data_IF_482229089993
#
_entry.id   IF_482229089993
#
_cell.length_a   1.000
_cell.length_b   1.000
_cell.length_c   1.000
_cell.angle_alpha   90.00
_cell.angle_beta   90.00
_cell.angle_gamma   90.00
#
_symmetry.space_group_name_H-M   'P 1'
#
loop_
_entity.id
_entity.type
_entity.pdbx_description
1 polymer ?
#
# COMPACT_ATOMS: atom_id res chain seq x y z
N UNK A 1 1.32 22.11 24.88
CA UNK A 1 0.51 20.94 24.39
C UNK A 1 0.28 21.28 22.59
N UNK A 2 1.20 20.20 21.89
CA UNK A 2 1.18 20.26 20.28
C UNK A 2 -0.30 18.96 20.31
N UNK A 3 -1.04 19.66 19.61
CA UNK A 3 -2.56 19.17 19.04
C UNK A 3 -1.51 18.34 18.29
N UNK A 4 -2.37 17.26 17.33
CA UNK A 4 -1.50 16.17 16.50
C UNK A 4 -1.64 17.18 15.04
N UNK A 5 -0.45 17.76 14.34
CA UNK A 5 -0.53 18.35 13.29
C UNK A 5 -1.10 17.90 12.55
N UNK A 6 -2.16 18.33 11.99
CA UNK A 6 -2.75 18.04 10.45
C UNK A 6 -2.15 18.02 9.46
N UNK A 7 -1.80 17.24 8.25
CA UNK A 7 -0.84 17.11 7.53
C UNK A 7 -1.54 18.45 6.81
N UNK A 8 -0.42 19.53 6.15
CA UNK A 8 -0.83 20.55 5.30
C UNK A 8 -0.59 20.11 4.21
N UNK A 9 -1.59 19.51 3.53
CA UNK A 9 -1.71 19.49 2.03
C UNK A 9 -2.73 20.67 1.37
N UNK A 10 -2.68 21.21 0.27
CA UNK A 10 -3.73 21.83 -0.63
C UNK A 10 -4.83 20.92 -0.23
N UNK A 11 -6.08 22.13 0.16
CA UNK A 11 -7.53 21.19 0.05
C UNK A 11 -7.96 21.31 -1.65
N UNK A 12 -7.57 19.70 -1.79
CA UNK A 12 -7.71 19.22 -3.31
C UNK A 12 -9.45 18.83 -3.43
N UNK A 13 -10.41 19.91 -3.99
CA UNK A 13 -11.26 19.08 -4.40
C UNK A 13 -11.49 17.96 -5.12
N UNK A 14 -12.08 17.23 -4.10
CA UNK A 14 -12.52 15.85 -5.02
C UNK A 14 -13.39 15.64 -6.05
N UNK A 15 -12.68 14.87 -7.28
CA UNK A 15 -13.10 14.84 -8.30
C UNK A 15 -14.50 13.55 -8.48
N UNK A 16 -14.00 12.88 -7.31
CA UNK A 16 -14.87 11.21 -7.72
C UNK A 16 -16.04 11.30 -6.53
N UNK A 17 -16.78 10.63 -6.96
CA UNK A 17 -17.80 9.94 -6.05
C UNK A 17 -17.41 9.65 -4.57
N UNK A 18 -16.33 8.74 -4.49
CA UNK A 18 -16.15 7.77 -3.60
C UNK A 18 -15.56 9.29 -2.51
N UNK A 19 -14.11 10.35 -3.27
CA UNK A 19 -13.60 11.50 -2.96
C UNK A 19 -14.47 12.73 -1.93
N UNK A 20 -15.83 12.44 -2.83
CA UNK A 20 -17.36 13.65 -2.18
C UNK A 20 -17.82 12.40 -0.82
N UNK A 21 -18.10 11.89 -1.04
CA UNK A 21 -18.53 11.26 0.02
C UNK A 21 -17.62 11.00 1.93
N UNK A 22 -16.24 10.86 1.53
CA UNK A 22 -15.50 10.89 2.37
C UNK A 22 -14.89 12.55 2.54
N UNK A 23 -15.18 12.88 2.01
CA UNK A 23 -15.37 14.37 1.95
C UNK A 23 -16.49 14.98 3.06
N UNK A 24 -17.54 14.75 2.93
CA UNK A 24 -19.02 14.69 3.72
C UNK A 24 -18.80 14.14 4.63
N UNK A 25 -17.81 13.05 5.02
CA UNK A 25 -17.33 12.05 6.36
C UNK A 25 -18.74 10.90 6.21
N UNK A 26 -19.21 10.57 5.19
CA UNK A 26 -20.57 9.00 5.43
C UNK A 26 -19.17 8.56 5.15
N UNK A 27 -18.02 8.68 4.52
CA UNK A 27 -17.01 7.17 4.84
C UNK A 27 -15.95 7.36 6.15
N UNK A 28 -16.02 6.86 7.00
CA UNK A 28 -15.42 7.45 8.03
C UNK A 28 -13.87 5.75 8.09
N UNK A 29 -14.35 4.89 7.78
CA UNK A 29 -13.28 4.00 7.68
C UNK A 29 -12.67 3.61 5.86
N UNK A 30 -11.56 3.53 6.12
CA UNK A 30 -11.22 2.53 4.76
C UNK A 30 -11.46 1.43 3.83
N UNK A 31 -12.43 0.59 5.58
CA UNK A 31 -12.48 -0.65 5.04
C UNK A 31 -14.25 -0.89 4.90
N UNK A 32 -14.86 0.03 4.83
CA UNK A 32 -16.49 0.91 4.77
C UNK A 32 -15.87 0.83 2.50
N UNK A 33 -15.16 1.30 2.10
CA UNK A 33 -14.86 1.25 1.04
C UNK A 33 -14.61 0.06 0.07
N UNK A 34 -13.89 -1.41 1.46
CA UNK A 34 -13.67 -2.26 0.69
C UNK A 34 -14.85 -2.80 1.00
N UNK A 35 -15.75 -3.19 1.62
CA UNK A 35 -16.90 -3.43 2.15
C UNK A 35 -17.82 -3.08 1.18
N UNK A 36 -18.12 -1.71 0.66
CA UNK A 36 -18.94 -1.33 -0.31
C UNK A 36 -18.30 -2.11 -1.92
N UNK A 37 -16.83 -2.26 -2.07
CA UNK A 37 -16.78 -2.17 -3.06
C UNK A 37 -16.46 -0.95 -3.97
N UNK A 38 -15.92 -0.21 -3.28
CA UNK A 38 -15.96 0.75 -4.65
C UNK A 38 -14.37 1.33 -4.69
N UNK A 39 -13.75 2.07 -6.20
CA UNK A 39 -12.61 1.98 -6.58
C UNK A 39 -11.90 3.41 -6.12
N UNK A 40 -10.89 3.14 -5.41
CA UNK A 40 -10.25 4.00 -5.08
C UNK A 40 -9.69 4.92 -6.06
N UNK A 41 -9.95 5.90 -6.74
CA UNK A 41 -9.31 6.45 -7.94
C UNK A 41 -8.06 7.79 -7.40
N UNK A 42 -8.32 8.20 -6.32
CA UNK A 42 -7.89 9.34 -5.55
C UNK A 42 -7.03 9.23 -4.46
N UNK A 43 -5.37 9.10 -4.43
CA UNK A 43 -4.51 8.96 -3.18
C UNK A 43 -4.96 9.98 -2.22
N UNK A 44 -5.20 10.80 -2.65
CA UNK A 44 -5.85 11.64 -1.26
C UNK A 44 -6.89 11.01 -0.34
N UNK A 45 -7.76 9.90 -0.58
CA UNK A 45 -8.58 9.32 0.07
C UNK A 45 -7.90 8.70 0.60
N UNK A 46 -7.09 7.89 0.91
CA UNK A 46 -6.28 7.28 1.42
C UNK A 46 -5.20 8.51 2.54
N UNK A 47 -4.53 9.33 2.15
CA UNK A 47 -4.05 10.13 2.94
C UNK A 47 -5.19 10.67 4.42
N UNK A 48 -6.35 11.29 3.74
CA UNK A 48 -7.20 11.49 4.43
C UNK A 48 -7.62 10.52 5.44
N UNK A 49 -8.38 9.48 5.26
CA UNK A 49 -8.50 8.53 5.83
C UNK A 49 -7.74 7.81 6.91
N UNK A 50 -6.18 7.43 6.38
CA UNK A 50 -4.80 6.73 7.32
C UNK A 50 -3.53 7.74 7.31
N UNK A 51 -3.66 9.11 6.76
CA UNK A 51 -2.58 9.94 6.41
C UNK A 51 -1.23 9.38 7.85
N UNK A 52 -1.73 9.92 9.31
CA UNK A 52 -0.77 9.45 10.61
C UNK A 52 0.33 8.54 10.09
N UNK A 53 -0.55 7.29 10.13
CA UNK A 53 0.23 6.05 10.48
C UNK A 53 0.86 5.66 9.26
N UNK A 54 0.67 5.85 7.91
CA UNK A 54 1.23 6.05 6.85
C UNK A 54 2.40 6.01 6.47
N UNK A 55 3.39 4.72 6.91
CA UNK A 55 4.77 4.46 5.98
C UNK A 55 5.22 4.05 4.82
N UNK A 56 5.58 4.77 4.16
CA UNK A 56 6.25 4.29 2.71
C UNK A 56 7.89 4.47 2.94
N UNK A 57 8.44 2.72 2.28
CA UNK A 57 9.89 2.21 2.22
C UNK A 57 9.57 1.61 0.48
N UNK A 58 10.75 1.81 0.27
CA UNK A 58 12.13 1.68 -1.04
C UNK A 58 11.99 0.27 -1.11
N UNK A 59 11.85 -0.45 -1.65
CA UNK A 59 12.07 -2.07 -2.14
C UNK A 59 13.13 -2.12 -2.93
N UNK A 60 13.11 -1.56 -4.40
CA UNK A 60 14.14 -1.58 -5.29
C UNK A 60 14.20 -0.79 -6.19
N UNK A 61 15.45 -0.14 -6.62
CA UNK A 61 15.94 0.82 -7.34
C UNK A 61 16.77 0.29 -8.59
N UNK A 62 16.00 -0.03 -9.67
CA UNK A 62 16.37 -0.13 -11.06
C UNK A 62 16.85 1.05 -12.22
N UNK A 63 17.53 1.32 -12.71
CA UNK A 63 18.05 1.61 -13.67
C UNK A 63 18.02 0.89 -14.94
N UNK A 64 16.92 1.32 -15.94
CA UNK A 64 16.39 0.59 -17.17
C UNK A 64 16.56 1.60 -18.37
N UNK A 65 16.80 0.81 -19.10
CA UNK A 65 17.69 1.75 -20.31
C UNK A 65 16.80 0.93 -21.04
N UNK A 66 16.37 2.21 -22.51
CA UNK A 66 16.02 2.18 -24.38
C UNK A 66 16.95 2.31 -25.07
N UNK A 67 17.61 1.48 -25.87
CA UNK A 67 18.23 1.72 -27.36
C UNK A 67 17.30 2.65 -28.03
N UNK A 68 18.14 3.80 -28.70
CA UNK A 68 17.37 4.70 -30.25
C UNK A 68 18.94 4.80 -30.58
N UNK A 69 18.43 4.93 -32.15
CA UNK A 69 18.83 5.73 -32.60
C UNK A 69 19.91 6.43 -32.28
N UNK A 70 19.74 7.42 -31.99
CA UNK A 70 20.31 8.37 -30.93
C UNK A 70 21.09 8.70 -30.09
N UNK A 71 21.06 7.13 -29.41
CA UNK A 71 22.04 6.54 -28.03
C UNK A 71 20.80 5.94 -27.44
N UNK A 72 20.85 5.39 -26.24
CA UNK A 72 20.75 5.11 -25.03
C UNK A 72 20.26 5.96 -23.87
N UNK A 73 18.47 5.92 -23.70
CA UNK A 73 17.55 6.58 -22.86
C UNK A 73 17.30 5.73 -21.56
N UNK A 74 17.98 6.25 -20.52
CA UNK A 74 17.84 5.49 -19.32
C UNK A 74 16.44 6.74 -18.16
N UNK A 75 16.08 5.47 -17.92
CA UNK A 75 14.63 5.96 -16.29
C UNK A 75 14.31 4.81 -15.63
N UNK A 76 14.80 5.25 -14.58
CA UNK A 76 14.55 5.01 -13.01
C UNK A 76 13.05 4.13 -13.27
N UNK A 77 13.38 2.80 -12.25
CA UNK A 77 12.54 2.23 -12.37
C UNK A 77 12.22 1.80 -10.77
N UNK A 78 10.97 2.44 -10.08
CA UNK A 78 11.48 1.86 -8.47
C UNK A 78 10.33 1.65 -8.00
N UNK A 79 10.01 0.64 -7.14
CA UNK A 79 9.07 -0.30 -6.29
C UNK A 79 9.23 0.15 -5.06
N UNK A 80 7.94 0.39 -4.71
CA UNK A 80 7.97 1.50 -3.31
C UNK A 80 6.59 0.87 -2.33
N UNK A 81 6.18 0.22 -1.26
CA UNK A 81 5.66 -0.48 -0.17
C UNK A 81 5.02 0.49 0.58
N UNK A 82 3.93 0.91 0.77
CA UNK A 82 3.08 1.25 1.66
C UNK A 82 2.10 0.81 2.61
N UNK A 83 2.16 1.17 3.93
CA UNK A 83 1.42 0.87 4.78
C UNK A 83 1.36 1.08 6.37
N UNK A 84 0.58 0.67 7.46
CA UNK A 84 0.43 1.13 8.15
C UNK A 84 0.85 0.63 9.66
N UNK A 85 1.73 -0.83 9.37
CA UNK A 85 1.67 -1.96 10.14
C UNK A 85 0.76 -2.92 10.61
N UNK A 86 -0.74 -2.22 10.28
CA UNK A 86 -1.76 -2.83 11.21
C UNK A 86 -2.90 -3.39 9.71
N UNK A 87 -2.15 -3.70 9.08
CA UNK A 87 -3.24 -5.14 8.15
C UNK A 87 -3.42 -3.98 6.82
N UNK A 88 -2.82 -2.57 6.70
CA UNK A 88 -2.91 -2.03 5.52
C UNK A 88 -1.79 -2.40 4.67
N UNK A 89 -1.72 -2.55 3.32
CA UNK A 89 -0.78 -2.26 2.76
C UNK A 89 -0.72 -2.31 1.11
N UNK A 90 0.17 -1.58 0.54
CA UNK A 90 -0.38 -1.12 -1.07
C UNK A 90 0.88 -1.51 -1.72
N UNK A 91 1.27 -1.83 -2.88
CA UNK A 91 2.24 -1.98 -3.40
C UNK A 91 2.82 -0.65 -4.68
N UNK A 92 3.25 -0.32 -5.21
CA UNK A 92 3.42 0.60 -6.34
C UNK A 92 4.49 0.63 -7.05
N UNK A 93 4.36 0.47 -8.30
CA UNK A 93 5.45 1.61 -9.44
C UNK A 93 5.45 2.12 -10.00
N UNK A 94 6.87 2.90 -9.79
CA UNK A 94 6.72 4.19 -10.80
C UNK A 94 8.27 4.69 -11.85
N UNK A 95 7.99 4.82 -12.69
CA UNK A 95 9.02 4.89 -13.76
C UNK A 95 9.44 6.68 -14.09
N UNK A 96 10.81 7.25 -13.82
CA UNK A 96 10.29 8.34 -14.33
C UNK A 96 12.43 8.54 -14.80
N UNK A 97 12.80 9.79 -15.39
CA UNK A 97 14.07 10.18 -15.47
C UNK A 97 15.03 10.40 -14.54
N UNK A 98 14.39 11.42 -13.73
CA UNK A 98 15.02 11.69 -12.16
C UNK A 98 14.03 10.69 -11.33
N UNK A 99 15.26 10.18 -10.45
CA UNK A 99 14.23 9.53 -9.45
C UNK A 99 13.49 9.75 -8.14
N UNK A 100 13.52 11.12 -7.92
CA UNK A 100 12.30 11.59 -6.80
C UNK A 100 10.97 11.52 -7.52
N UNK A 101 11.27 12.06 -8.70
CA UNK A 101 9.85 12.13 -9.47
C UNK A 101 9.36 10.17 -9.47
N UNK A 102 9.96 9.47 -10.02
CA UNK A 102 9.49 8.27 -10.14
C UNK A 102 9.08 7.48 -8.48
N UNK A 103 10.04 7.86 -7.62
CA UNK A 103 9.56 7.45 -6.26
C UNK A 103 7.78 8.15 -5.66
N UNK A 104 8.06 9.36 -5.80
CA UNK A 104 6.49 10.03 -6.09
C UNK A 104 5.63 9.37 -6.88
N UNK A 105 6.02 9.33 -8.26
CA UNK A 105 4.79 8.41 -8.76
C UNK A 105 4.05 7.01 -8.12
N UNK A 106 5.65 5.76 -7.76
CA UNK A 106 5.43 4.87 -7.35
C UNK A 106 4.27 5.00 -5.73
N UNK A 107 4.95 5.80 -5.05
CA UNK A 107 4.15 6.47 -3.58
C UNK A 107 2.45 6.38 -4.44
N UNK A 108 2.10 6.90 -5.15
CA UNK A 108 0.97 7.21 -5.30
C UNK A 108 -0.03 6.28 -6.07
N UNK A 109 1.43 5.47 -6.59
CA UNK A 109 0.37 4.33 -7.15
C UNK A 109 0.32 3.27 -6.18
N UNK A 110 1.10 3.50 -5.21
CA UNK A 110 1.02 2.64 -4.33
C UNK A 110 -0.06 2.56 -3.28
N UNK A 111 -0.33 3.88 -3.04
CA UNK A 111 -1.69 4.39 -2.23
C UNK A 111 -3.00 4.25 -2.82
N UNK A 112 -3.31 3.99 -4.56
CA UNK A 112 -4.48 3.48 -5.37
C UNK A 112 -4.26 1.75 -5.17
N UNK A 113 -3.64 1.13 -4.83
CA UNK A 113 -3.75 -0.18 -4.74
C UNK A 113 -3.54 -0.75 -3.53
N UNK A 114 -4.24 0.02 -2.66
CA UNK A 114 -3.57 -0.44 -1.30
C UNK A 114 -4.76 -1.57 -0.96
N UNK A 115 -4.73 -2.88 -0.02
CA UNK A 115 -5.34 -3.76 0.48
C UNK A 115 -5.24 -4.02 1.54
N UNK A 116 -6.59 -4.46 2.36
CA UNK A 116 -6.75 -4.86 3.73
C UNK A 116 -6.22 -6.54 3.36
N UNK A 117 -5.16 -6.62 4.30
CA UNK A 117 -4.20 -8.05 4.93
C UNK A 117 -5.56 -8.46 6.46
N UNK A 118 -5.89 -9.57 5.99
CA UNK A 118 -6.87 -10.31 7.30
C UNK A 118 -5.50 -11.21 7.91
N UNK A 119 -5.59 -10.37 9.35
CA UNK A 119 -4.50 -10.82 10.43
C UNK A 119 -5.42 -11.74 11.48
N UNK A 120 -4.94 -13.11 11.69
CA UNK A 120 -5.09 -13.71 12.54
C UNK A 120 -4.41 -15.19 12.78
N UNK A 121 -4.91 -16.30 14.12
CA UNK A 121 -4.14 -17.53 14.64
C UNK A 121 -4.67 -18.48 13.78
N UNK A 122 -3.86 -19.27 13.00
CA UNK A 122 -4.17 -20.19 12.05
C UNK A 122 -3.32 -21.38 12.43
N UNK A 123 -2.32 -21.48 13.15
CA UNK A 123 -1.54 -22.45 13.78
C UNK A 123 -1.76 -23.31 14.52
N UNK A 124 -1.80 -24.61 13.97
CA UNK A 124 -1.93 -25.58 15.29
C UNK A 124 -1.84 -25.68 16.74
N UNK A 125 -0.17 -25.69 16.92
CA UNK A 125 0.34 -24.94 17.63
C UNK A 125 -0.13 -23.69 19.10
N UNK A 126 -0.75 -23.06 18.27
CA UNK A 126 -1.55 -21.60 19.35
C UNK A 126 -3.05 -21.44 18.99
N UNK A 127 -3.42 -21.64 20.14
CA UNK A 127 -4.58 -20.99 20.68
C UNK A 127 -4.78 -19.70 21.10
N UNK A 128 -3.91 -19.18 21.01
CA UNK A 128 -4.19 -17.52 21.75
C UNK A 128 -4.96 -16.45 20.91
N UNK A 129 -5.81 -16.91 19.62
CA UNK A 129 -6.94 -15.76 19.94
C UNK A 129 -6.43 -14.83 18.97
N UNK A 130 -5.22 -13.90 19.26
CA UNK A 130 -4.69 -12.78 18.98
C UNK A 130 -4.39 -13.05 17.46
N UNK A 131 -4.08 -11.57 16.89
CA UNK A 131 -3.97 -11.52 15.29
C UNK A 131 -2.16 -11.30 14.72
N UNK A 132 -1.79 -12.34 14.88
CA UNK A 132 -0.25 -12.28 14.59
C UNK A 132 0.21 -12.96 13.19
N UNK A 133 -0.43 -13.59 12.64
CA UNK A 133 -0.17 -14.72 11.65
C UNK A 133 -0.92 -14.28 10.65
N UNK A 134 -1.15 -15.22 9.66
CA UNK A 134 -2.08 -15.61 9.15
C UNK A 134 -3.37 -16.91 9.09
N UNK A 135 -4.39 -16.08 8.54
CA UNK A 135 -5.66 -17.32 9.67
C UNK A 135 -5.55 -18.71 8.90
N UNK A 136 -5.19 -18.56 7.69
CA UNK A 136 -4.96 -19.97 7.14
C UNK A 136 -3.74 -20.41 6.02
N UNK A 137 -3.49 -21.47 5.42
CA UNK A 137 -2.46 -21.18 4.19
C UNK A 137 -2.89 -20.91 2.86
N UNK A 138 -2.23 -19.64 2.63
CA UNK A 138 -2.25 -19.01 1.52
C UNK A 138 -1.62 -19.57 0.19
N UNK A 139 -1.38 -19.34 -1.01
CA UNK A 139 -0.66 -19.63 -2.05
C UNK A 139 -0.90 -18.23 -3.18
N UNK A 140 0.23 -17.91 -3.57
CA UNK A 140 -0.13 -16.80 -4.66
C UNK A 140 0.72 -17.51 -5.97
N UNK A 141 0.82 -16.99 -7.18
CA UNK A 141 1.76 -17.13 -8.04
C UNK A 141 1.66 -15.36 -8.66
N UNK A 142 3.16 -15.28 -9.73
CA UNK A 142 3.24 -14.04 -10.01
C UNK A 142 4.43 -14.49 -11.15
N UNK A 143 4.14 -14.65 -12.44
CA UNK A 143 4.87 -15.19 -13.40
C UNK A 143 5.69 -16.59 -13.13
N UNK A 144 6.86 -17.28 -12.70
CA UNK A 144 7.30 -18.03 -12.41
C UNK A 144 7.57 -18.14 -10.91
N UNK A 145 7.64 -17.24 -10.13
CA UNK A 145 7.89 -16.95 -8.61
C UNK A 145 6.25 -17.32 -8.11
N UNK A 146 6.46 -18.61 -6.84
CA UNK A 146 5.63 -19.28 -6.75
C UNK A 146 5.60 -18.80 -4.53
N UNK A 147 4.64 -18.59 -4.05
CA UNK A 147 4.82 -17.92 -2.92
C UNK A 147 3.58 -19.13 -2.11
N UNK A 148 3.86 -19.23 -0.45
CA UNK A 148 3.18 -20.17 -0.20
C UNK A 148 3.38 -19.24 1.37
N UNK A 149 1.99 -18.78 2.57
CA UNK A 149 1.97 -18.05 3.52
C UNK A 149 1.37 -19.20 4.45
N UNK A 150 2.60 -19.99 5.30
CA UNK A 150 2.02 -20.56 6.48
C UNK A 150 1.58 -19.87 7.64
N UNK A 151 0.20 -20.79 8.37
CA UNK A 151 0.57 -19.61 9.73
C UNK A 151 1.64 -20.40 10.72
N UNK A 152 1.96 -19.09 11.77
CA UNK A 152 3.39 -19.65 12.43
C UNK A 152 2.66 -19.42 13.60
N UNK A 153 3.10 -20.09 14.67
CA UNK A 153 2.92 -19.81 16.46
C UNK A 153 3.46 -18.56 16.37
N UNK A 154 3.35 -18.11 17.85
CA UNK A 154 3.65 -16.79 18.37
C UNK A 154 5.22 -16.90 18.69
N UNK A 155 6.09 -15.89 18.72
CA UNK A 155 7.60 -16.16 18.19
C UNK A 155 8.47 -16.67 17.49
N UNK A 156 7.79 -16.97 16.28
CA UNK A 156 8.62 -17.79 15.31
C UNK A 156 9.07 -16.85 14.39
N UNK A 157 8.68 -15.07 14.40
CA UNK A 157 9.08 -14.38 13.85
C UNK A 157 8.36 -14.24 12.16
N UNK A 158 9.58 -13.81 11.01
CA UNK A 158 9.04 -13.82 9.35
C UNK A 158 10.28 -15.00 9.16
N UNK A 159 9.79 -15.91 8.56
CA UNK A 159 10.68 -16.96 7.83
C UNK A 159 9.85 -17.57 6.57
#
# INVERSE_FOLDING_TARGET
MYGPTRPQGRPVEPRTFVGRLVKEGKIKSIYEIFEKNLPILEPEIVDYLVGPELKSETVDVTLVQKMTDAGRINRFRVVVVVGNEDGLVGVGQGKARQLRVAIDKAIRNAKLNIIPVRRGCGSWECLCGEPHSVPFVVQAKVGSVRLVFKPAPKGTGLV
#
